data_IF_720275352593
#
_entry.id   IF_720275352593
#
_cell.length_a   1.000
_cell.length_b   1.000
_cell.length_c   1.000
_cell.angle_alpha   90.00
_cell.angle_beta   90.00
_cell.angle_gamma   90.00
#
_symmetry.space_group_name_H-M   'P 1'
#
loop_
_entity.id
_entity.type
_entity.pdbx_description
1 polymer ?
#
# COMPACT_ATOMS: atom_id res chain seq x y z
N UNK A 1 12.76 10.27 19.12
CA UNK A 1 12.77 10.09 18.48
C UNK A 1 12.04 9.49 17.76
N UNK A 2 11.63 9.64 17.58
CA UNK A 2 10.54 9.21 17.08
C UNK A 2 9.97 8.81 16.87
N UNK A 3 9.59 8.47 16.78
CA UNK A 3 8.82 8.38 16.34
C UNK A 3 8.24 8.44 15.69
N UNK A 4 7.87 8.47 14.34
CA UNK A 4 7.29 9.37 14.03
C UNK A 4 6.68 8.22 13.35
N UNK A 5 7.02 6.87 12.92
CA UNK A 5 6.46 6.33 12.53
C UNK A 5 5.55 5.58 13.43
N UNK A 6 5.64 6.40 14.04
CA UNK A 6 5.06 5.98 15.39
C UNK A 6 3.69 5.25 15.01
N UNK A 7 3.46 4.23 15.70
CA UNK A 7 2.09 3.56 15.86
C UNK A 7 1.99 4.09 17.05
N UNK A 8 0.25 4.11 16.75
CA UNK A 8 -0.66 4.75 17.79
C UNK A 8 -0.44 4.12 19.12
N UNK A 9 -0.75 4.91 20.08
CA UNK A 9 -1.19 4.41 21.73
C UNK A 9 -2.08 3.52 21.76
N UNK A 10 -2.40 2.69 21.12
CA UNK A 10 -3.72 1.79 21.04
C UNK A 10 -3.57 0.40 21.97
N UNK A 11 -4.50 -0.12 22.96
CA UNK A 11 -4.52 -1.51 22.92
C UNK A 11 -4.94 -2.59 22.32
N UNK A 12 -4.54 -3.37 21.44
CA UNK A 12 -4.41 -4.25 20.70
C UNK A 12 -6.22 -4.65 20.49
N UNK A 13 -6.56 -5.06 21.97
CA UNK A 13 -8.19 -5.86 22.41
C UNK A 13 -8.72 -4.57 21.86
N UNK A 14 -8.30 -3.21 21.68
CA UNK A 14 -9.58 -2.31 21.35
C UNK A 14 -9.79 -2.34 20.11
N UNK A 15 -9.21 -3.19 18.97
CA UNK A 15 -8.98 -2.66 17.42
C UNK A 15 -9.43 -4.05 17.11
N UNK A 16 -9.95 -4.17 15.50
CA UNK A 16 -10.33 -5.26 15.07
C UNK A 16 -9.23 -5.79 13.57
N UNK A 17 -9.46 -6.92 13.56
CA UNK A 17 -8.76 -7.65 11.98
C UNK A 17 -9.11 -6.95 11.27
N UNK A 18 -8.41 -6.87 10.01
CA UNK A 18 -9.07 -6.44 8.50
C UNK A 18 -9.00 -7.84 8.22
N UNK A 19 -10.18 -7.83 7.29
CA UNK A 19 -10.57 -8.70 6.80
C UNK A 19 -10.76 -8.70 5.27
N UNK A 20 -10.35 -9.90 4.36
CA UNK A 20 -10.75 -9.38 2.70
C UNK A 20 -11.70 -9.93 2.90
N UNK A 21 -12.71 -9.55 1.80
CA UNK A 21 -14.36 -10.64 1.48
C UNK A 21 -14.03 -11.85 1.54
N UNK A 22 -12.89 -12.53 1.15
CA UNK A 22 -12.98 -14.00 0.87
C UNK A 22 -12.88 -14.46 2.70
N UNK A 23 -12.22 -13.58 3.53
CA UNK A 23 -12.23 -14.08 4.78
C UNK A 23 -10.77 -14.28 5.43
N UNK A 24 -9.64 -13.60 4.16
CA UNK A 24 -8.60 -13.52 4.80
C UNK A 24 -8.50 -12.80 5.47
N UNK A 25 -7.30 -13.14 6.74
CA UNK A 25 -6.91 -12.01 7.72
C UNK A 25 -5.07 -11.98 7.73
N UNK A 26 -4.54 -12.76 6.78
CA UNK A 26 -3.05 -12.74 7.00
C UNK A 26 -2.73 -12.00 5.38
N UNK A 27 -1.95 -10.62 5.58
CA UNK A 27 -1.88 -9.78 4.71
C UNK A 27 0.30 -9.90 4.19
N UNK A 28 0.49 -9.30 3.56
CA UNK A 28 2.33 -9.37 2.68
C UNK A 28 2.29 -7.71 2.74
N UNK A 29 3.90 -7.19 2.96
CA UNK A 29 3.91 -6.09 2.28
C UNK A 29 4.30 -6.22 0.93
N UNK A 30 4.09 -5.35 -0.20
CA UNK A 30 4.78 -5.53 -1.52
C UNK A 30 5.11 -4.19 -1.35
N UNK A 31 5.62 -3.79 -3.17
CA UNK A 31 5.88 -2.45 -3.57
C UNK A 31 5.72 -2.47 -4.62
N UNK A 32 4.43 -1.53 -5.10
CA UNK A 32 4.24 -0.88 -6.12
C UNK A 32 5.52 -0.19 -7.10
N UNK A 33 5.95 -0.43 -8.26
CA UNK A 33 6.71 0.31 -9.01
C UNK A 33 6.29 1.54 -10.26
N UNK A 34 5.81 2.33 -9.59
CA UNK A 34 5.91 3.77 -10.97
C UNK A 34 6.70 4.31 -11.61
N UNK A 35 6.92 4.37 -13.01
CA UNK A 35 7.81 4.69 -13.92
C UNK A 35 7.31 6.26 -13.49
N UNK A 36 8.50 7.19 -13.48
CA UNK A 36 8.26 8.91 -13.60
C UNK A 36 9.49 8.98 -15.39
N UNK A 37 8.37 9.55 -16.13
CA UNK A 37 9.54 10.15 -17.33
C UNK A 37 10.68 10.82 -16.88
N UNK A 38 11.41 11.00 -17.78
CA UNK A 38 12.55 11.61 -17.54
C UNK A 38 12.34 13.30 -17.63
N UNK A 39 11.56 13.48 -18.25
CA UNK A 39 10.45 15.22 -18.26
C UNK A 39 10.36 15.43 -17.33
N UNK A 40 9.84 14.20 -16.20
CA UNK A 40 9.15 14.75 -14.88
C UNK A 40 9.88 15.03 -13.84
N UNK A 41 10.85 13.83 -13.97
CA UNK A 41 11.88 13.99 -12.83
C UNK A 41 12.81 14.48 -13.15
N UNK A 42 13.43 15.08 -14.55
CA UNK A 42 14.54 16.08 -14.40
C UNK A 42 15.77 15.17 -14.04
N UNK A 43 16.03 13.88 -15.15
CA UNK A 43 16.75 13.22 -14.87
C UNK A 43 17.37 13.11 -16.34
N UNK A 44 18.09 12.13 -16.95
CA UNK A 44 18.66 11.60 -18.18
C UNK A 44 18.13 10.66 -18.44
N UNK A 45 17.62 9.79 -17.63
CA UNK A 45 16.55 8.40 -17.98
C UNK A 45 15.10 9.02 -17.11
N UNK A 46 14.54 7.52 -17.08
CA UNK A 46 13.20 7.37 -16.92
C UNK A 46 13.63 7.05 -15.34
N UNK A 47 12.90 7.35 -14.33
CA UNK A 47 13.01 6.79 -13.25
C UNK A 47 12.16 6.14 -12.26
N UNK A 48 12.37 5.32 -11.57
CA UNK A 48 11.25 4.47 -10.57
C UNK A 48 11.00 4.93 -9.86
N UNK A 49 9.58 4.86 -9.01
CA UNK A 49 9.25 4.87 -7.59
C UNK A 49 8.40 4.01 -6.74
N UNK A 50 9.11 3.39 -5.53
CA UNK A 50 8.25 2.43 -5.12
C UNK A 50 7.57 2.97 -4.42
N UNK A 51 6.67 2.17 -4.07
CA UNK A 51 5.00 2.81 -3.31
C UNK A 51 4.94 1.09 -2.36
N UNK A 52 5.21 1.17 -1.44
CA UNK A 52 4.80 0.30 -0.48
C UNK A 52 3.44 0.21 -0.10
N UNK A 53 3.24 -1.01 -0.16
CA UNK A 53 1.49 -1.25 0.31
C UNK A 53 1.37 -2.84 0.55
N UNK A 54 -0.04 -2.89 1.36
CA UNK A 54 -0.18 -4.67 1.74
C UNK A 54 -1.39 -5.22 0.51
N UNK A 55 -0.99 -6.45 0.42
CA UNK A 55 -1.68 -6.90 0.08
C UNK A 55 -2.17 -8.27 0.77
N UNK A 56 -3.64 -8.86 0.34
CA UNK A 56 -3.51 -10.35 0.63
C UNK A 56 -2.68 -11.08 0.54
N UNK A 57 -2.45 -11.70 0.75
CA UNK A 57 -1.25 -13.21 0.71
C UNK A 57 -1.73 -13.82 -0.16
N UNK A 58 -3.52 -14.01 0.11
CA UNK A 58 -4.01 -15.12 -1.30
C UNK A 58 -4.35 -14.87 -2.47
N UNK A 59 -4.85 -13.21 -2.60
CA UNK A 59 -5.88 -13.28 -3.63
C UNK A 59 -4.80 -12.09 -4.89
N UNK A 60 -3.77 -11.86 -3.85
CA UNK A 60 -3.07 -10.77 -3.95
C UNK A 60 -3.25 -9.27 -4.37
N UNK A 61 -4.75 -9.03 -3.63
CA UNK A 61 -5.27 -7.85 -3.87
C UNK A 61 -5.01 -6.99 -2.70
N UNK A 62 -4.98 -5.63 -3.30
CA UNK A 62 -4.29 -4.80 -2.29
C UNK A 62 -4.92 -3.66 -1.63
N UNK A 63 -4.73 -3.95 -0.43
CA UNK A 63 -5.30 -3.23 0.93
C UNK A 63 -5.84 -1.47 0.52
N UNK A 64 -6.76 -1.27 -0.09
CA UNK A 64 -7.05 -0.19 -0.69
C UNK A 64 -6.60 1.16 0.28
N UNK A 65 -6.43 1.07 1.50
CA UNK A 65 -6.16 2.10 2.63
C UNK A 65 -4.25 2.22 2.73
N UNK A 66 -3.82 1.31 1.98
CA UNK A 66 -2.43 1.36 2.08
C UNK A 66 -1.93 2.49 0.89
N UNK A 67 -3.12 2.05 0.28
CA UNK A 67 -2.53 2.83 -1.43
C UNK A 67 -3.00 4.31 -1.61
N UNK A 68 -1.92 5.34 -1.83
CA UNK A 68 -2.35 6.57 -2.31
C UNK A 68 -3.04 6.61 -2.78
N UNK A 69 -4.38 7.86 -2.28
CA UNK A 69 -5.59 7.76 -2.70
C UNK A 69 -5.65 8.19 -3.97
N UNK A 70 -4.69 8.98 -4.39
CA UNK A 70 -4.70 9.09 -6.29
C UNK A 70 -4.33 8.13 -6.85
N UNK A 71 -3.93 7.17 -6.51
CA UNK A 71 -3.63 5.78 -7.04
C UNK A 71 -4.86 4.90 -7.12
N UNK A 72 -6.25 5.02 -6.13
CA UNK A 72 -6.76 3.77 -6.47
C UNK A 72 -7.90 3.74 -7.51
N UNK A 73 -7.76 5.06 -8.17
CA UNK A 73 -8.96 4.87 -9.34
C UNK A 73 -8.07 3.70 -10.64
N UNK A 74 -6.82 4.29 -10.49
CA UNK A 74 -5.88 3.33 -11.67
C UNK A 74 -6.45 1.60 -11.05
N UNK A 75 -6.16 1.45 -9.60
CA UNK A 75 -5.86 -0.25 -9.16
C UNK A 75 -7.40 -0.50 -9.11
N UNK A 76 -8.60 0.02 -9.31
CA UNK A 76 -9.85 -0.13 -8.32
C UNK A 76 -9.94 -1.71 -8.93
N UNK A 77 -9.44 -2.45 -10.02
CA UNK A 77 -9.97 -3.74 -9.82
C UNK A 77 -8.95 -4.91 -8.84
N UNK A 78 -7.48 -4.15 -8.46
CA UNK A 78 -6.81 -5.15 -7.68
C UNK A 78 -6.61 -4.58 -6.21
N UNK A 79 -7.75 -3.67 -5.96
CA UNK A 79 -7.76 -4.16 -4.28
C UNK A 79 -9.24 -4.14 -3.82
N UNK A 80 -8.78 -3.92 -2.32
CA UNK A 80 -9.83 -4.35 -1.50
C UNK A 80 -10.80 -3.15 -1.28
#
# INVERSE_FOLDING_TARGET
>A
MSDKIAQPQVDLKSTTPFESPEGNKIFQQGVLIRKVSKFVAGTAEDAVMPIPVFYDADTKKIIGLTLPPELREEYKDDII
#
